data_IF_409358926174
#
_entry.id   IF_409358926174
#
_cell.length_a   1.000
_cell.length_b   1.000
_cell.length_c   1.000
_cell.angle_alpha   90.00
_cell.angle_beta   90.00
_cell.angle_gamma   90.00
#
_symmetry.space_group_name_H-M   'P 1'
#
loop_
_entity.id
_entity.type
_entity.pdbx_description
1 polymer ?
#
# COMPACT_ATOMS: atom_id res chain seq x y z
N UNK A 1 30.15 -4.17 9.32
CA UNK A 1 30.33 -5.20 9.17
C UNK A 1 30.63 -5.46 7.49
N UNK A 2 30.87 -7.07 7.36
CA UNK A 2 31.07 -7.25 5.86
C UNK A 2 29.43 -7.45 5.10
N UNK A 3 28.85 -7.96 5.66
CA UNK A 3 27.44 -7.84 5.38
C UNK A 3 26.66 -6.94 4.92
N UNK A 4 26.31 -5.87 6.46
CA UNK A 4 26.09 -4.71 5.77
C UNK A 4 26.53 -3.94 4.71
N UNK A 5 27.58 -3.81 4.49
CA UNK A 5 28.27 -2.41 3.45
C UNK A 5 28.01 -3.97 1.72
N UNK A 6 27.97 -4.92 1.83
CA UNK A 6 27.93 -5.73 0.72
C UNK A 6 26.20 -4.98 0.54
N UNK A 7 25.29 -5.30 1.67
CA UNK A 7 23.88 -5.14 1.09
C UNK A 7 23.65 -3.79 0.62
N UNK A 8 24.52 -2.58 1.32
CA UNK A 8 24.36 -1.20 0.99
C UNK A 8 24.74 -1.17 -0.78
N UNK A 9 25.96 -2.26 -1.35
CA UNK A 9 26.53 -1.90 -2.52
C UNK A 9 25.54 -2.48 -3.26
N UNK A 10 24.91 -3.36 -2.94
CA UNK A 10 23.98 -4.15 -3.50
C UNK A 10 22.57 -3.48 -3.85
N UNK A 11 22.57 -2.14 -3.02
CA UNK A 11 20.66 -1.05 -3.37
C UNK A 11 20.03 -1.35 -2.23
N UNK A 12 20.02 -2.13 -1.33
CA UNK A 12 19.57 -1.83 -0.29
C UNK A 12 19.05 -0.78 0.85
N UNK A 13 18.51 -0.49 1.07
CA UNK A 13 18.25 0.88 1.63
C UNK A 13 19.17 0.67 3.15
N UNK A 14 19.26 2.05 3.36
CA UNK A 14 20.03 2.05 5.29
C UNK A 14 19.34 1.39 6.12
N UNK A 15 17.76 2.11 5.99
CA UNK A 15 17.07 1.66 6.92
C UNK A 15 16.33 0.45 7.00
N UNK A 16 16.29 -0.38 6.09
CA UNK A 16 16.21 -1.61 5.90
C UNK A 16 17.48 -2.94 6.80
N UNK A 17 18.84 -1.96 7.25
CA UNK A 17 19.54 -2.56 7.46
C UNK A 17 19.70 -3.01 9.00
N UNK A 18 19.75 -4.03 9.71
CA UNK A 18 19.98 -4.15 10.91
C UNK A 18 21.32 -4.18 11.82
N UNK A 19 21.14 -3.91 12.57
CA UNK A 19 23.07 -3.58 13.36
C UNK A 19 23.37 -4.88 13.91
N UNK A 20 25.34 -4.46 14.18
CA UNK A 20 25.95 -5.87 14.83
C UNK A 20 25.12 -5.96 15.89
N UNK A 21 24.65 -5.31 17.02
CA UNK A 21 24.50 -6.09 17.82
C UNK A 21 22.79 -6.60 18.47
N UNK A 22 21.69 -6.50 16.85
CA UNK A 22 20.34 -7.18 16.72
C UNK A 22 21.01 -8.73 16.51
N UNK A 23 21.75 -9.26 15.47
CA UNK A 23 22.38 -10.35 15.61
C UNK A 23 23.31 -11.07 16.60
N UNK A 24 24.13 -10.33 16.70
CA UNK A 24 24.96 -10.92 17.67
C UNK A 24 24.67 -10.99 19.06
N UNK A 25 23.63 -10.24 19.47
CA UNK A 25 23.77 -10.16 20.99
C UNK A 25 21.94 -10.66 20.88
N UNK A 26 21.26 -10.94 20.04
CA UNK A 26 20.12 -11.57 19.69
C UNK A 26 19.06 -10.58 20.21
N UNK A 27 19.39 -8.82 19.64
CA UNK A 27 19.22 -8.22 20.59
C UNK A 27 17.14 -7.51 19.55
N UNK A 28 17.48 -7.86 18.53
CA UNK A 28 16.62 -7.66 17.63
C UNK A 28 16.12 -8.69 16.32
N UNK A 29 15.87 -10.34 16.60
CA UNK A 29 15.74 -10.92 15.47
C UNK A 29 15.16 -10.38 14.22
N UNK A 30 14.03 -9.68 14.67
CA UNK A 30 13.01 -9.31 13.71
C UNK A 30 13.10 -8.40 12.92
N UNK A 31 14.21 -7.16 13.16
CA UNK A 31 15.24 -6.45 12.09
C UNK A 31 15.95 -7.12 11.48
N UNK A 32 16.81 -8.54 11.87
CA UNK A 32 17.50 -9.05 11.27
C UNK A 32 16.75 -9.90 9.84
N UNK A 33 15.39 -10.68 9.99
CA UNK A 33 14.82 -11.12 8.95
C UNK A 33 13.96 -10.45 8.11
N UNK A 34 13.62 -8.83 8.50
CA UNK A 34 12.92 -7.66 7.44
C UNK A 34 14.46 -7.43 6.90
N UNK A 35 15.59 -7.36 7.32
CA UNK A 35 16.70 -7.19 6.34
C UNK A 35 16.96 -8.11 5.23
N UNK A 36 16.84 -9.57 5.96
CA UNK A 36 16.88 -10.42 4.73
C UNK A 36 15.74 -10.04 3.19
N UNK A 37 14.25 -10.12 3.91
CA UNK A 37 12.95 -9.80 3.17
C UNK A 37 13.48 -8.41 2.12
N UNK A 38 14.55 -7.02 2.86
CA UNK A 38 14.71 -5.88 1.97
C UNK A 38 15.71 -6.58 0.87
N UNK A 39 16.56 -7.55 0.92
CA UNK A 39 17.51 -7.75 -0.05
C UNK A 39 16.68 -8.35 -0.93
N UNK A 40 15.70 -9.84 -0.53
CA UNK A 40 14.65 -10.57 -1.66
C UNK A 40 14.16 -9.29 -2.55
N UNK A 41 13.34 -8.55 -1.98
CA UNK A 41 12.74 -7.37 -2.72
C UNK A 41 13.83 -6.55 -3.71
N UNK A 42 14.87 -6.18 -3.21
CA UNK A 42 16.22 -5.55 -4.10
C UNK A 42 16.39 -6.36 -5.31
N UNK A 43 16.11 -7.94 -5.16
CA UNK A 43 16.66 -8.77 -6.24
C UNK A 43 15.81 -8.59 -7.89
N UNK A 44 14.44 -8.40 -7.04
CA UNK A 44 13.64 -7.53 -8.72
C UNK A 44 14.05 -6.79 -9.09
N UNK A 45 15.24 -6.02 -8.91
CA UNK A 45 15.88 -4.92 -9.77
C UNK A 45 17.00 -5.23 -10.17
N UNK A 46 17.71 -6.13 -10.07
CA UNK A 46 18.72 -6.77 -10.61
C UNK A 46 18.83 -8.12 -11.92
N UNK A 47 18.58 -7.21 -13.13
CA UNK A 47 19.23 -8.45 -14.08
C UNK A 47 19.98 -9.84 -14.02
N UNK A 48 21.07 -9.44 -13.32
CA UNK A 48 21.94 -10.67 -13.40
C UNK A 48 21.45 -11.56 -12.13
N UNK A 49 20.27 -11.03 -11.36
CA UNK A 49 20.08 -12.46 -9.92
C UNK A 49 19.44 -13.62 -10.97
N UNK A 50 20.16 -14.48 -11.11
CA UNK A 50 19.40 -15.56 -11.45
C UNK A 50 18.66 -16.83 -10.41
N UNK A 51 18.99 -16.26 -9.13
CA UNK A 51 17.89 -17.18 -8.30
C UNK A 51 16.91 -16.90 -7.73
N UNK A 52 16.47 -17.47 -6.54
CA UNK A 52 14.90 -17.91 -6.59
C UNK A 52 14.38 -16.29 -6.03
N UNK A 53 12.54 -16.04 -6.10
CA UNK A 53 12.54 -14.45 -5.46
C UNK A 53 12.14 -14.92 -4.07
N UNK A 54 12.55 -13.90 -2.78
CA UNK A 54 11.56 -13.41 -1.77
C UNK A 54 10.58 -12.71 -1.67
N UNK A 55 9.93 -12.64 -1.43
CA UNK A 55 8.77 -12.21 -1.10
C UNK A 55 7.73 -11.63 -2.89
N UNK A 56 6.69 -10.69 -2.70
CA UNK A 56 5.79 -10.50 -3.95
C UNK A 56 6.14 -9.47 -4.88
N UNK A 57 6.79 -9.04 -6.07
CA UNK A 57 7.28 -8.67 -6.94
C UNK A 57 6.40 -7.18 -6.85
N UNK A 58 7.85 -6.15 -6.52
CA UNK A 58 7.16 -4.82 -6.08
C UNK A 58 6.35 -4.07 -7.67
N UNK A 59 5.56 -3.40 -7.36
CA UNK A 59 4.08 -3.19 -8.36
C UNK A 59 4.91 -2.26 -9.03
N UNK A 60 4.94 -1.70 -10.08
CA UNK A 60 5.82 -0.80 -11.12
C UNK A 60 4.42 0.41 -11.29
N UNK A 61 4.70 1.25 -11.09
CA UNK A 61 4.63 2.79 -11.71
C UNK A 61 3.03 2.26 -12.56
N UNK A 62 1.61 2.30 -12.26
CA UNK A 62 1.21 2.05 -13.74
C UNK A 62 0.75 4.01 -14.22
N UNK A 63 1.77 4.49 -15.40
CA UNK A 63 0.91 6.03 -15.53
C UNK A 63 -0.14 5.46 -16.84
N UNK A 64 -1.29 6.18 -16.55
CA UNK A 64 -2.21 5.88 -17.64
C UNK A 64 -2.25 7.77 -17.47
N UNK A 65 -2.22 7.61 -19.27
CA UNK A 65 -2.41 8.65 -19.68
C UNK A 65 -3.87 8.78 -20.35
N UNK A 66 -4.68 9.90 -20.21
CA UNK A 66 -5.57 10.11 -20.92
C UNK A 66 -5.91 11.61 -21.65
N UNK A 67 -6.47 10.94 -22.67
CA UNK A 67 -7.02 12.30 -23.74
C UNK A 67 -7.68 13.22 -22.95
N UNK A 68 -7.65 14.28 -23.41
CA UNK A 68 -8.41 15.50 -22.86
C UNK A 68 -9.72 15.28 -23.10
N UNK A 69 -10.70 14.83 -24.45
CA UNK A 69 -11.31 14.48 -23.97
C UNK A 69 -12.09 13.75 -23.66
N UNK A 70 -11.56 12.30 -23.14
CA UNK A 70 -11.77 12.14 -21.35
C UNK A 70 -11.81 12.40 -20.11
N UNK A 71 -10.62 13.03 -19.98
CA UNK A 71 -10.43 14.04 -19.00
C UNK A 71 -12.02 15.16 -19.05
N UNK A 72 -12.44 15.95 -19.92
CA UNK A 72 -13.58 16.51 -20.24
C UNK A 72 -14.58 15.76 -19.72
N UNK A 73 -14.65 14.51 -20.28
CA UNK A 73 -16.07 13.54 -20.24
C UNK A 73 -16.08 13.11 -18.36
N UNK A 74 -14.72 13.34 -18.26
CA UNK A 74 -14.79 12.91 -16.52
C UNK A 74 -15.58 13.71 -15.94
N UNK A 75 -15.20 15.44 -16.06
CA UNK A 75 -16.14 16.48 -15.38
C UNK A 75 -17.65 16.58 -15.55
N UNK A 76 -18.18 15.94 -16.33
CA UNK A 76 -19.59 15.69 -16.25
C UNK A 76 -20.11 14.74 -15.95
N UNK A 77 -19.66 13.75 -15.15
CA UNK A 77 -19.21 12.95 -14.28
C UNK A 77 -19.76 12.69 -12.66
N UNK A 78 -21.36 13.09 -12.14
CA UNK A 78 -21.06 14.00 -11.12
C UNK A 78 -21.18 12.42 -10.80
N UNK A 79 -20.20 12.16 -9.85
CA UNK A 79 -20.59 10.75 -8.80
C UNK A 79 -21.80 10.49 -8.21
N UNK A 80 -22.32 9.45 -7.86
CA UNK A 80 -23.63 9.66 -6.91
C UNK A 80 -23.71 10.21 -5.58
N UNK A 81 -22.83 10.28 -4.95
CA UNK A 81 -22.65 11.13 -3.07
C UNK A 81 -22.69 12.73 -3.38
N UNK A 82 -22.26 12.88 -5.02
CA UNK A 82 -22.18 14.12 -5.00
C UNK A 82 -23.46 15.31 -4.93
N UNK A 83 -24.11 15.17 -3.52
CA UNK A 83 -24.93 16.29 -2.74
C UNK A 83 -24.68 17.67 -2.79
N UNK A 84 -25.18 18.10 -3.80
CA UNK A 84 -25.07 19.69 -4.07
C UNK A 84 -26.13 20.15 -2.32
N UNK A 85 -25.46 20.96 -1.55
CA UNK A 85 -25.75 21.82 -0.36
C UNK A 85 -26.56 22.95 -0.72
N UNK A 86 -26.99 23.58 -2.04
CA UNK A 86 -27.84 24.57 -2.39
C UNK A 86 -29.20 24.43 -2.90
N UNK A 87 -29.89 23.62 -2.00
CA UNK A 87 -31.49 23.46 -2.64
C UNK A 87 -32.21 22.22 -1.91
N UNK A 88 -33.68 22.53 -1.13
CA UNK A 88 -33.83 21.44 -0.69
C UNK A 88 -33.26 20.80 0.47
N UNK A 89 -33.39 20.97 1.70
CA UNK A 89 -32.97 20.72 2.59
C UNK A 89 -33.81 19.31 2.58
N UNK A 90 -33.39 17.70 2.02
CA UNK A 90 -33.64 16.51 2.83
C UNK A 90 -34.83 16.51 3.81
N UNK A 91 -35.50 17.29 3.58
CA UNK A 91 -36.47 16.65 4.98
C UNK A 91 -37.35 15.95 4.90
N UNK A 92 -37.18 14.65 4.70
CA UNK A 92 -37.95 13.89 4.83
C UNK A 92 -37.72 12.46 4.27
N UNK A 93 -36.21 12.36 3.53
CA UNK A 93 -35.51 11.24 3.85
C UNK A 93 -35.87 9.98 4.59
N UNK A 94 -36.13 8.76 5.18
CA UNK A 94 -36.63 7.80 6.05
C UNK A 94 -35.87 6.83 4.92
N UNK A 95 -34.42 6.40 5.13
CA UNK A 95 -33.77 5.82 5.00
C UNK A 95 -33.99 4.25 6.19
N UNK A 96 -35.11 3.57 5.84
CA UNK A 96 -35.25 2.26 6.72
C UNK A 96 -36.17 2.14 6.79
N UNK A 97 -37.40 0.96 6.76
CA UNK A 97 -38.32 0.56 7.82
C UNK A 97 -38.02 0.72 9.25
N UNK A 98 -38.75 1.86 9.89
CA UNK A 98 -39.19 1.76 11.75
C UNK A 98 -39.20 0.10 12.03
N UNK A 99 -38.32 -0.66 11.91
CA UNK A 99 -38.69 -1.49 13.12
C UNK A 99 -39.28 -1.98 14.37
N UNK A 100 -40.54 -1.66 14.33
CA UNK A 100 -41.36 -2.23 15.76
C UNK A 100 -40.88 -3.38 15.99
N UNK A 101 -40.74 -3.52 17.66
CA UNK A 101 -40.28 -4.52 18.28
C UNK A 101 -41.82 -4.72 18.97
N UNK A 102 -42.47 -5.55 18.69
CA UNK A 102 -43.59 -5.52 19.29
C UNK A 102 -43.33 -6.88 20.88
N UNK A 103 -43.21 -6.63 21.87
CA UNK A 103 -42.35 -7.29 23.09
C UNK A 103 -44.42 -7.94 23.79
N UNK A 104 -44.64 -9.07 23.80
CA UNK A 104 -45.91 -9.31 24.58
C UNK A 104 -46.56 -10.08 23.97
N UNK A 105 -46.64 -11.59 23.80
CA UNK A 105 -47.50 -12.85 24.26
C UNK A 105 -46.92 -14.01 24.91
#
# INVERSE_FOLDING_TARGET
>A
MRFQKACIKYGVPDVDLFQAVDLMERKNIALVTNTIFAIGRTTYKHPEWRGPWLGPKPSEENKRYFTEDQLRAGEAVIGLQAGSNKGATQSGQNFGASRKILLGK
#
